data_IF_452113847455
#
_entry.id   IF_452113847455
#
_cell.length_a   1.000
_cell.length_b   1.000
_cell.length_c   1.000
_cell.angle_alpha   90.00
_cell.angle_beta   90.00
_cell.angle_gamma   90.00
#
_symmetry.space_group_name_H-M   'P 1'
#
loop_
_entity.id
_entity.type
_entity.pdbx_description
1 polymer ?
#
# COMPACT_ATOMS: atom_id res chain seq x y z
N UNK A 1 -14.57 -22.04 22.13
CA UNK A 1 -13.67 -22.96 23.04
C UNK A 1 -12.35 -23.15 22.82
N UNK A 2 -11.34 -22.03 23.22
CA UNK A 2 -10.31 -22.02 22.49
C UNK A 2 -9.53 -22.70 23.43
N UNK A 3 -8.04 -23.74 22.86
CA UNK A 3 -7.30 -24.45 23.56
C UNK A 3 -6.09 -23.59 23.97
N UNK A 4 -6.02 -23.08 24.77
CA UNK A 4 -4.96 -21.88 24.77
C UNK A 4 -3.57 -22.85 25.15
N UNK A 5 -2.56 -23.32 24.11
CA UNK A 5 -1.76 -24.72 24.07
C UNK A 5 -0.33 -23.17 24.41
N UNK A 6 0.01 -23.06 26.09
CA UNK A 6 0.72 -22.53 26.69
C UNK A 6 2.45 -23.32 26.36
N UNK A 7 3.17 -22.99 25.47
CA UNK A 7 4.35 -23.80 25.04
C UNK A 7 5.26 -22.82 26.20
N UNK A 8 5.42 -23.65 27.34
CA UNK A 8 6.22 -23.91 28.41
C UNK A 8 7.83 -23.78 27.86
N UNK A 9 8.07 -22.70 27.22
CA UNK A 9 9.81 -22.56 27.40
C UNK A 9 10.46 -23.38 28.56
N UNK A 10 11.40 -24.14 28.56
CA UNK A 10 12.37 -24.36 29.75
C UNK A 10 13.08 -23.17 29.89
N UNK A 11 13.03 -22.23 30.86
CA UNK A 11 14.00 -20.89 31.46
C UNK A 11 14.87 -22.20 31.98
N UNK A 12 16.24 -22.87 31.04
CA UNK A 12 16.91 -23.36 31.26
C UNK A 12 18.06 -21.68 31.53
N UNK A 13 18.00 -21.62 32.86
CA UNK A 13 19.25 -20.60 33.54
C UNK A 13 20.43 -21.30 32.31
N UNK A 14 21.10 -20.55 31.93
CA UNK A 14 22.68 -20.08 30.99
C UNK A 14 23.04 -20.37 32.33
N UNK A 15 24.06 -20.48 33.36
CA UNK A 15 25.03 -20.66 34.31
C UNK A 15 25.48 -18.88 33.78
N UNK A 16 25.18 -18.30 34.09
CA UNK A 16 25.91 -16.88 34.64
C UNK A 16 27.00 -16.99 34.65
N UNK A 17 28.30 -17.71 34.45
CA UNK A 17 29.52 -17.50 34.10
C UNK A 17 30.03 -16.56 34.34
N UNK A 18 30.26 -15.92 35.24
CA UNK A 18 31.32 -14.80 35.54
C UNK A 18 31.80 -13.85 34.70
N UNK A 19 31.48 -12.91 34.02
CA UNK A 19 31.14 -12.07 33.17
C UNK A 19 32.08 -10.75 34.01
N UNK A 20 33.25 -11.56 34.44
CA UNK A 20 34.76 -10.91 35.32
C UNK A 20 35.87 -11.29 35.08
N UNK A 21 36.12 -12.56 34.50
CA UNK A 21 37.11 -13.27 34.28
C UNK A 21 37.76 -14.01 32.84
N UNK A 22 37.28 -13.79 31.76
CA UNK A 22 38.02 -13.88 30.21
C UNK A 22 37.90 -12.74 29.26
N UNK A 23 38.71 -11.46 29.89
CA UNK A 23 39.76 -10.97 28.54
C UNK A 23 40.95 -12.24 28.26
N UNK A 24 40.40 -12.98 26.79
CA UNK A 24 41.19 -13.87 26.03
C UNK A 24 42.45 -13.17 26.35
N UNK A 25 43.41 -13.05 26.76
CA UNK A 25 44.64 -13.06 27.22
C UNK A 25 45.19 -13.17 25.46
N UNK A 26 45.67 -12.08 24.57
CA UNK A 26 46.17 -11.81 23.28
C UNK A 26 47.47 -12.71 23.58
N UNK A 27 47.72 -13.73 23.55
CA UNK A 27 49.18 -14.53 23.63
C UNK A 27 50.03 -13.66 22.91
N UNK A 28 51.38 -13.89 23.31
CA UNK A 28 52.83 -13.51 22.62
C UNK A 28 53.45 -12.49 22.69
N UNK A 29 52.60 -10.93 23.58
CA UNK A 29 53.54 -10.01 23.87
C UNK A 29 53.76 -9.73 25.55
N UNK A 30 55.21 -9.53 26.22
CA UNK A 30 55.18 -9.42 27.42
C UNK A 30 53.85 -8.08 27.85
N UNK A 31 53.51 -8.12 28.95
CA UNK A 31 52.36 -7.14 29.10
C UNK A 31 52.98 -5.78 29.44
N UNK A 32 53.15 -4.96 28.45
CA UNK A 32 53.52 -3.37 28.02
C UNK A 32 52.91 -2.86 29.60
N UNK A 33 53.86 -2.40 30.94
CA UNK A 33 52.88 -1.89 32.09
C UNK A 33 52.40 -0.65 31.31
N UNK A 34 50.98 -0.71 31.93
CA UNK A 34 49.96 -0.06 31.45
C UNK A 34 50.23 1.41 31.93
N UNK A 35 50.82 2.53 31.24
CA UNK A 35 50.97 4.04 31.80
C UNK A 35 49.89 4.83 31.33
N UNK A 36 49.50 5.00 32.45
CA UNK A 36 48.03 5.88 32.21
C UNK A 36 48.29 7.48 31.54
N UNK A 37 49.36 7.70 30.89
CA UNK A 37 49.97 9.12 30.40
C UNK A 37 50.52 9.00 29.25
N UNK A 38 50.61 7.59 28.57
CA UNK A 38 51.18 7.62 27.46
C UNK A 38 49.98 7.52 26.29
N UNK A 39 50.22 8.86 25.45
CA UNK A 39 49.08 9.10 25.19
C UNK A 39 48.85 8.14 23.56
N UNK A 40 47.52 7.83 23.62
CA UNK A 40 47.04 6.45 22.43
C UNK A 40 47.34 7.01 21.09
N UNK A 41 47.68 6.49 20.62
CA UNK A 41 48.11 6.16 19.22
C UNK A 41 46.88 6.98 18.15
N UNK A 42 45.80 7.13 18.42
CA UNK A 42 44.70 7.94 18.24
C UNK A 42 45.07 9.45 18.75
N UNK A 43 45.06 8.99 19.85
CA UNK A 43 45.56 11.10 20.13
C UNK A 43 46.54 11.79 19.66
N UNK A 44 47.76 10.91 19.55
CA UNK A 44 48.83 11.01 18.92
C UNK A 44 48.88 11.94 17.27
N UNK A 45 48.00 10.96 16.48
CA UNK A 45 47.14 11.35 15.46
C UNK A 45 46.39 12.63 15.33
N UNK A 46 45.48 12.43 16.40
CA UNK A 46 44.71 13.71 16.16
C UNK A 46 45.24 15.11 16.95
N UNK A 47 45.97 15.10 17.84
CA UNK A 47 46.57 16.64 17.99
C UNK A 47 48.25 16.59 17.18
N UNK A 48 48.89 15.64 16.65
CA UNK A 48 50.15 16.13 16.00
C UNK A 48 49.36 16.16 14.45
N UNK A 49 48.69 15.19 13.80
CA UNK A 49 48.72 15.51 12.08
C UNK A 49 47.01 16.34 12.13
N UNK A 50 45.78 15.83 12.46
CA UNK A 50 44.67 16.44 12.34
C UNK A 50 44.71 17.66 12.46
N UNK A 51 44.41 17.93 13.94
CA UNK A 51 44.45 19.26 14.93
C UNK A 51 45.17 20.64 13.84
N UNK A 52 46.83 20.11 13.97
CA UNK A 52 47.56 21.73 13.04
C UNK A 52 46.79 21.84 11.52
N UNK A 53 46.44 20.37 11.11
CA UNK A 53 45.77 20.76 9.43
C UNK A 53 44.61 21.49 9.06
N UNK A 54 43.83 21.05 10.56
CA UNK A 54 42.51 21.67 10.44
C UNK A 54 41.97 23.34 11.10
N UNK A 55 43.49 23.20 11.88
CA UNK A 55 43.63 24.61 12.44
C UNK A 55 44.18 26.10 11.34
N UNK A 56 45.34 25.25 10.30
CA UNK A 56 45.63 26.49 9.86
C UNK A 56 44.38 27.30 8.65
N UNK A 57 44.74 28.12 7.97
CA UNK A 57 43.53 28.93 7.84
C UNK A 57 43.38 28.94 6.54
N UNK A 58 44.07 27.71 5.46
CA UNK A 58 43.80 27.02 3.97
C UNK A 58 43.10 25.94 4.70
N UNK A 59 43.35 25.12 6.10
CA UNK A 59 42.64 23.99 6.15
C UNK A 59 41.16 24.53 6.67
N UNK A 60 41.23 25.28 7.11
CA UNK A 60 39.60 25.74 7.52
C UNK A 60 38.81 26.24 5.93
N UNK A 61 39.49 26.97 5.17
CA UNK A 61 39.02 27.67 3.96
C UNK A 61 38.10 25.80 3.33
N UNK A 62 39.34 24.72 3.13
CA UNK A 62 38.57 23.66 2.64
C UNK A 62 37.91 22.86 3.09
N UNK A 63 38.37 23.04 4.12
CA UNK A 63 36.72 22.17 5.24
C UNK A 63 35.08 22.65 4.94
N UNK A 64 35.22 24.18 4.72
CA UNK A 64 33.79 24.89 4.48
C UNK A 64 33.46 24.40 3.42
N UNK A 65 34.55 24.98 2.14
CA UNK A 65 34.12 24.10 0.87
C UNK A 65 34.07 22.48 0.27
N UNK A 66 34.69 21.61 1.82
CA UNK A 66 33.96 20.52 1.48
C UNK A 66 32.33 20.50 2.42
N UNK A 67 31.83 20.97 3.41
CA UNK A 67 31.06 21.42 4.15
C UNK A 67 30.02 21.77 3.14
N UNK A 68 30.56 22.88 2.29
CA UNK A 68 29.21 23.48 1.40
C UNK A 68 29.15 22.57 0.51
N UNK A 69 29.68 21.64 -0.51
CA UNK A 69 29.92 20.54 -1.45
C UNK A 69 28.96 20.06 -0.62
N UNK A 70 29.08 19.04 0.56
CA UNK A 70 28.07 17.70 0.87
C UNK A 70 26.67 18.84 1.32
N UNK A 71 26.69 19.65 1.83
CA UNK A 71 25.49 20.16 1.89
C UNK A 71 25.05 20.27 0.66
N UNK A 72 25.15 21.13 -0.44
CA UNK A 72 24.78 20.70 -1.81
C UNK A 72 24.42 19.76 -2.06
N UNK A 73 25.37 18.87 -2.03
CA UNK A 73 25.07 16.95 -2.78
C UNK A 73 23.57 16.64 -2.07
N UNK A 74 23.77 17.00 -0.55
CA UNK A 74 22.28 16.51 0.22
C UNK A 74 21.03 17.20 -0.26
N UNK A 75 21.19 18.61 -0.06
CA UNK A 75 19.94 18.95 -0.55
C UNK A 75 19.92 18.76 -2.14
N UNK A 76 20.39 18.42 -3.27
CA UNK A 76 20.08 18.03 -4.35
C UNK A 76 19.43 16.48 -3.80
N UNK A 77 20.08 15.84 -2.85
CA UNK A 77 19.41 14.00 -3.06
C UNK A 77 18.07 13.83 -2.34
N UNK A 78 18.22 15.26 -1.26
CA UNK A 78 16.40 15.36 -0.48
C UNK A 78 15.47 15.05 -1.34
N UNK A 79 15.16 15.46 -2.43
CA UNK A 79 13.84 15.77 -3.08
C UNK A 79 13.71 14.45 -3.76
N UNK A 80 14.78 13.71 -4.14
CA UNK A 80 14.93 12.09 -4.61
C UNK A 80 14.80 11.07 -3.54
N UNK A 81 14.04 11.37 -2.24
CA UNK A 81 14.13 10.37 -1.12
C UNK A 81 12.27 10.00 -1.53
N UNK A 82 12.16 9.36 -2.25
CA UNK A 82 11.12 8.35 -1.68
C UNK A 82 10.73 7.95 -0.18
N UNK A 83 9.48 7.52 0.00
CA UNK A 83 9.34 7.20 1.43
C UNK A 83 8.34 6.14 0.75
N UNK A 84 9.32 5.36 0.57
CA UNK A 84 8.54 4.04 0.54
C UNK A 84 8.77 2.98 1.64
N UNK A 85 7.42 2.66 2.45
CA UNK A 85 7.23 1.53 3.71
C UNK A 85 7.08 0.80 2.95
N UNK A 86 8.22 -0.15 3.15
CA UNK A 86 7.80 -1.43 2.80
C UNK A 86 8.01 -2.43 3.99
N UNK A 87 6.75 -2.85 4.23
CA UNK A 87 6.83 -3.69 5.53
C UNK A 87 7.99 -5.09 5.42
N UNK A 88 8.13 -5.66 4.30
CA UNK A 88 8.88 -6.78 4.44
C UNK A 88 10.33 -6.63 4.47
N UNK A 89 10.80 -5.09 4.56
CA UNK A 89 12.32 -4.55 5.25
C UNK A 89 12.46 -5.05 6.50
N UNK A 90 11.05 -5.29 7.57
CA UNK A 90 11.51 -5.64 9.05
C UNK A 90 11.31 -7.12 9.13
N UNK A 91 10.82 -8.22 8.22
CA UNK A 91 11.17 -9.77 8.29
C UNK A 91 12.83 -9.96 7.98
N UNK A 92 13.28 -10.96 9.15
CA UNK A 92 14.10 -11.52 9.05
C UNK A 92 14.96 -11.73 7.66
N UNK A 93 15.93 -11.61 7.18
CA UNK A 93 16.76 -12.49 6.31
C UNK A 93 16.39 -13.62 5.73
N UNK A 94 16.15 -14.40 6.58
CA UNK A 94 16.04 -16.52 6.46
C UNK A 94 14.85 -16.44 7.51
N UNK A 95 13.87 -15.59 7.19
CA UNK A 95 12.58 -16.27 7.49
C UNK A 95 11.94 -16.96 6.53
N UNK A 96 10.65 -17.80 6.72
CA UNK A 96 9.68 -18.08 5.88
C UNK A 96 9.34 -17.27 4.93
N UNK A 97 8.57 -16.35 6.33
CA UNK A 97 7.74 -14.99 5.90
C UNK A 97 8.41 -14.05 4.37
N UNK A 98 9.53 -13.92 4.92
CA UNK A 98 10.59 -13.31 3.02
C UNK A 98 10.87 -14.64 2.02
N UNK A 99 10.65 -15.84 2.48
CA UNK A 99 10.00 -16.37 1.07
C UNK A 99 8.55 -16.87 0.47
N UNK A 100 7.81 -16.30 2.00
CA UNK A 100 6.34 -16.29 1.14
C UNK A 100 5.95 -14.93 0.32
N UNK A 101 7.12 -13.60 0.44
CA UNK A 101 6.64 -12.64 0.36
C UNK A 101 7.47 -12.59 -1.31
N UNK A 102 8.89 -13.69 -1.34
CA UNK A 102 9.25 -13.71 -3.17
C UNK A 102 7.76 -14.25 -3.31
N UNK A 103 7.59 -15.88 -3.27
CA UNK A 103 6.42 -16.50 -3.90
C UNK A 103 5.49 -15.45 -4.40
N UNK A 104 4.66 -15.01 -3.41
CA UNK A 104 3.60 -13.79 -3.43
C UNK A 104 4.42 -12.63 -4.70
N UNK A 105 5.50 -12.18 -5.09
CA UNK A 105 6.13 -11.37 -5.72
C UNK A 105 6.21 -11.58 -7.30
N UNK A 106 6.96 -12.89 -7.42
CA UNK A 106 7.40 -13.60 -8.29
C UNK A 106 5.73 -14.42 -9.14
N UNK A 107 4.44 -15.04 -8.39
CA UNK A 107 3.51 -15.62 -9.01
C UNK A 107 2.70 -14.71 -9.25
N UNK A 108 2.60 -13.83 -8.35
CA UNK A 108 1.58 -13.30 -8.11
C UNK A 108 1.15 -11.49 -8.58
N UNK A 109 2.64 -11.15 -9.06
CA UNK A 109 2.58 -9.76 -9.77
C UNK A 109 2.88 -8.51 -8.53
N UNK A 110 3.51 -9.04 -6.86
CA UNK A 110 3.93 -7.97 -6.54
C UNK A 110 2.81 -7.38 -5.69
N UNK A 111 2.69 -6.43 -4.72
CA UNK A 111 1.66 -6.48 -3.58
C UNK A 111 0.69 -6.00 -3.92
N UNK A 112 0.34 -6.03 -5.29
CA UNK A 112 -0.84 -5.56 -5.41
C UNK A 112 -2.42 -6.53 -4.97
N UNK A 113 -2.99 -5.96 -4.14
CA UNK A 113 -4.08 -5.58 -3.57
C UNK A 113 -5.05 -5.78 -4.08
N UNK A 114 -6.14 -6.44 -4.18
CA UNK A 114 -7.56 -5.83 -5.09
C UNK A 114 -8.01 -4.65 -4.32
N UNK A 115 -7.85 -3.51 -4.95
CA UNK A 115 -8.48 -1.84 -4.78
C UNK A 115 -9.96 -2.34 -4.86
N UNK A 116 -10.56 -1.77 -3.53
CA UNK A 116 -12.21 -1.85 -3.57
C UNK A 116 -12.87 -0.61 -3.70
N UNK A 117 -13.58 -0.27 -4.44
CA UNK A 117 -13.66 0.88 -4.25
C UNK A 117 -15.67 1.45 -3.96
N UNK A 118 -15.61 1.85 -3.08
CA UNK A 118 -16.96 1.47 -2.20
C UNK A 118 -17.52 2.91 -2.16
N UNK A 119 -19.02 2.91 -2.98
CA UNK A 119 -19.28 4.60 -2.83
C UNK A 119 -20.12 4.40 -1.13
N UNK A 120 -20.51 5.89 -1.11
CA UNK A 120 -21.38 5.79 0.28
C UNK A 120 -22.98 5.71 -0.08
N UNK A 121 -23.45 5.89 1.08
CA UNK A 121 -25.50 6.39 1.20
C UNK A 121 -25.94 7.41 -0.15
N UNK A 122 -25.81 6.44 -1.07
CA UNK A 122 -26.93 7.48 -2.17
C UNK A 122 -27.83 6.95 -2.71
N UNK A 123 -28.81 7.62 -3.59
CA UNK A 123 -30.04 7.35 -4.11
C UNK A 123 -29.76 7.04 -5.59
N UNK A 124 -29.40 5.52 -5.76
CA UNK A 124 -29.23 4.89 -7.14
C UNK A 124 -30.54 4.87 -8.09
N UNK A 125 -31.30 4.94 -7.69
CA UNK A 125 -32.65 4.87 -8.10
C UNK A 125 -32.56 5.63 -9.48
N UNK A 126 -31.68 7.16 -9.11
CA UNK A 126 -31.56 8.30 -9.81
C UNK A 126 -31.03 8.17 -11.22
N UNK A 127 -31.47 8.36 -12.58
CA UNK A 127 -30.75 8.10 -13.67
C UNK A 127 -29.38 8.93 -13.50
N UNK A 128 -29.45 10.32 -12.89
CA UNK A 128 -28.17 10.86 -12.40
C UNK A 128 -27.07 10.00 -11.99
N UNK A 129 -27.55 9.25 -10.45
CA UNK A 129 -26.11 8.67 -10.01
C UNK A 129 -26.13 7.61 -10.86
N UNK A 130 -26.87 6.88 -11.83
CA UNK A 130 -26.81 5.75 -12.58
C UNK A 130 -25.66 5.73 -13.26
N UNK A 131 -25.57 7.38 -13.84
CA UNK A 131 -24.43 8.07 -14.92
C UNK A 131 -23.26 8.27 -14.08
N UNK A 132 -23.34 8.71 -13.19
CA UNK A 132 -22.16 8.83 -12.24
C UNK A 132 -21.30 7.61 -12.00
N UNK A 133 -22.01 6.60 -11.88
CA UNK A 133 -21.39 5.23 -11.31
C UNK A 133 -21.02 4.59 -12.69
N UNK A 134 -21.39 4.71 -14.02
CA UNK A 134 -20.90 4.24 -15.04
C UNK A 134 -19.19 5.17 -15.43
N UNK A 135 -19.49 6.27 -15.59
CA UNK A 135 -18.40 7.39 -15.51
C UNK A 135 -17.57 6.77 -14.76
N UNK A 136 -17.52 6.65 -13.06
CA UNK A 136 -16.50 6.23 -12.18
C UNK A 136 -16.22 4.83 -12.85
N UNK A 137 -16.81 3.91 -13.63
CA UNK A 137 -16.42 2.90 -13.93
C UNK A 137 -15.74 2.81 -15.02
N UNK A 138 -15.87 4.13 -15.80
CA UNK A 138 -14.71 3.86 -17.41
C UNK A 138 -13.70 4.94 -16.74
N UNK A 139 -13.80 5.29 -15.91
CA UNK A 139 -12.05 6.41 -15.23
C UNK A 139 -11.53 5.25 -14.41
N UNK A 140 -11.78 4.13 -13.86
CA UNK A 140 -11.22 3.50 -13.02
C UNK A 140 -10.62 2.26 -14.21
N UNK A 141 -11.23 1.62 -14.97
CA UNK A 141 -11.23 0.83 -16.08
C UNK A 141 -9.90 1.56 -17.53
N UNK A 142 -10.41 2.78 -16.93
CA UNK A 142 -9.15 3.28 -18.62
C UNK A 142 -7.81 4.11 -17.38
N UNK A 143 -8.18 3.41 -16.39
CA UNK A 143 -6.65 3.61 -15.00
C UNK A 143 -5.76 2.74 -15.75
N UNK A 144 -3.96 3.31 -15.71
CA UNK A 144 -2.90 2.73 -16.45
C UNK A 144 -2.61 1.23 -15.23
N UNK A 145 -2.61 1.56 -13.66
CA UNK A 145 -2.51 0.67 -12.92
C UNK A 145 -3.73 -0.35 -12.64
N UNK A 146 -4.76 -0.57 -13.62
CA UNK A 146 -6.04 -1.50 -13.28
C UNK A 146 -5.74 -2.44 -14.36
N UNK A 147 -5.18 -3.76 -13.71
CA UNK A 147 -4.89 -4.60 -14.88
C UNK A 147 -6.55 -5.58 -15.34
N UNK A 148 -7.69 -5.66 -14.31
CA UNK A 148 -8.73 -6.65 -14.17
C UNK A 148 -9.81 -5.35 -13.51
N UNK A 149 -10.76 -4.83 -14.27
CA UNK A 149 -11.75 -4.35 -13.66
C UNK A 149 -13.23 -4.70 -13.47
N UNK A 150 -13.94 -5.16 -12.28
CA UNK A 150 -15.19 -5.19 -11.99
C UNK A 150 -16.12 -4.62 -11.62
N UNK A 151 -17.51 -4.47 -11.76
CA UNK A 151 -18.56 -3.58 -11.40
C UNK A 151 -19.45 -4.60 -11.30
N UNK A 152 -19.95 -4.55 -9.89
CA UNK A 152 -21.18 -5.08 -9.49
C UNK A 152 -22.90 -4.31 -10.45
N UNK A 153 -22.87 -3.17 -10.52
CA UNK A 153 -23.34 -2.35 -11.21
C UNK A 153 -23.45 -2.57 -13.02
N UNK A 154 -22.85 -2.33 -13.60
CA UNK A 154 -22.64 -3.11 -14.95
C UNK A 154 -23.05 -4.57 -15.41
N UNK A 155 -22.81 -5.67 -14.10
CA UNK A 155 -23.04 -7.00 -14.41
C UNK A 155 -24.72 -6.99 -14.33
N UNK A 156 -25.37 -5.93 -12.90
CA UNK A 156 -26.40 -5.84 -13.04
C UNK A 156 -27.39 -5.40 -13.85
N UNK A 157 -26.88 -4.18 -14.57
CA UNK A 157 -27.80 -3.91 -15.91
C UNK A 157 -27.32 -4.49 -17.27
N UNK A 158 -26.52 -5.17 -17.52
CA UNK A 158 -26.89 -6.45 -18.01
C UNK A 158 -27.66 -7.47 -18.03
N UNK A 159 -27.44 -7.90 -16.49
CA UNK A 159 -28.76 -9.07 -16.50
C UNK A 159 -30.19 -8.79 -16.31
N UNK A 160 -30.13 -7.00 -16.19
CA UNK A 160 -31.49 -6.64 -16.42
C UNK A 160 -31.93 -6.26 -18.12
N UNK A 161 -31.08 -6.25 -18.83
CA UNK A 161 -31.46 -5.82 -20.36
C UNK A 161 -31.66 -7.25 -21.13
N UNK A 162 -30.91 -8.83 -20.20
CA UNK A 162 -31.48 -9.71 -20.49
C UNK A 162 -32.56 -10.17 -20.16
N UNK A 163 -33.37 -9.76 -19.23
CA UNK A 163 -34.59 -10.21 -18.64
C UNK A 163 -35.14 -9.30 -19.25
N UNK A 164 -34.95 -7.95 -19.71
CA UNK A 164 -36.51 -7.21 -20.38
C UNK A 164 -36.41 -7.70 -22.31
N UNK A 165 -35.30 -8.34 -22.49
CA UNK A 165 -35.57 -8.43 -24.04
C UNK A 165 -36.56 -10.32 -23.79
N UNK A 166 -36.07 -10.77 -22.75
CA UNK A 166 -36.78 -12.23 -22.54
C UNK A 166 -38.25 -11.94 -22.33
N UNK A 167 -38.65 -11.47 -21.66
CA UNK A 167 -39.78 -10.64 -21.26
C UNK A 167 -40.61 -10.06 -22.41
N UNK A 168 -40.02 -9.28 -23.17
CA UNK A 168 -40.16 -8.78 -24.41
C UNK A 168 -41.05 -9.94 -25.65
N UNK A 169 -39.94 -11.23 -25.43
CA UNK A 169 -39.80 -12.17 -26.70
C UNK A 169 -41.20 -12.82 -26.80
N UNK A 170 -41.58 -13.02 -24.95
CA UNK A 170 -42.65 -13.85 -24.09
C UNK A 170 -43.67 -13.11 -24.97
N UNK A 171 -43.85 -11.73 -25.03
CA UNK A 171 -45.08 -11.03 -24.74
C UNK A 171 -45.12 -10.73 -26.47
N UNK A 172 -44.36 -10.84 -26.85
CA UNK A 172 -44.62 -10.30 -28.32
C UNK A 172 -45.40 -11.11 -29.39
N UNK A 173 -45.72 -12.68 -29.29
CA UNK A 173 -46.62 -13.42 -30.24
C UNK A 173 -48.18 -13.02 -29.04
N UNK A 174 -48.09 -12.61 -28.26
CA UNK A 174 -49.59 -12.28 -27.99
C UNK A 174 -50.10 -10.90 -28.50
N UNK A 175 -49.32 -10.18 -28.59
CA UNK A 175 -49.65 -8.92 -29.95
C UNK A 175 -49.75 -9.00 -30.61
N UNK A 176 -50.36 -10.06 -31.22
CA UNK A 176 -50.50 -10.60 -32.73
C UNK A 176 -52.08 -9.46 -33.23
N UNK A 177 -51.79 -9.09 -34.42
CA UNK A 177 -52.86 -8.05 -34.35
C UNK A 177 -54.28 -8.45 -35.07
N UNK A 178 -54.51 -9.73 -34.85
CA UNK A 178 -55.77 -11.04 -34.81
C UNK A 178 -56.90 -10.45 -34.10
N UNK A 179 -56.54 -9.75 -33.16
CA UNK A 179 -57.71 -9.29 -32.28
C UNK A 179 -58.37 -7.97 -32.17
N UNK A 180 -57.22 -7.30 -33.50
CA UNK A 180 -58.63 -5.69 -33.47
C UNK A 180 -59.32 -6.16 -34.82
N UNK A 181 -59.76 -7.10 -35.29
CA UNK A 181 -60.96 -7.36 -36.18
C UNK A 181 -62.65 -7.35 -35.44
N UNK A 182 -62.38 -7.45 -33.76
CA UNK A 182 -63.69 -7.51 -33.13
C UNK A 182 -63.79 -6.55 -32.08
N UNK A 183 -63.61 -5.01 -31.85
CA UNK A 183 -63.61 -4.20 -31.12
C UNK A 183 -63.14 -2.72 -31.74
N UNK A 184 -64.37 -2.63 -32.18
CA UNK A 184 -64.73 -0.87 -32.29
C UNK A 184 -66.05 -0.87 -31.50
N UNK A 185 -65.53 -0.62 -30.48
CA UNK A 185 -66.36 -0.08 -29.24
C UNK A 185 -65.06 0.44 -28.57
N UNK A 186 -65.80 1.88 -28.76
CA UNK A 186 -64.90 2.96 -28.95
C UNK A 186 -66.46 3.20 -27.45
N UNK A 187 -66.27 2.60 -25.84
CA UNK A 187 -66.44 2.88 -25.21
C UNK A 187 -66.28 4.54 -24.42
N UNK A 188 -66.99 5.51 -24.76
CA UNK A 188 -67.94 6.40 -23.71
C UNK A 188 -67.20 6.26 -22.34
N UNK A 189 -65.74 6.45 -22.45
CA UNK A 189 -65.14 7.21 -20.97
C UNK A 189 -64.19 8.62 -21.34
N UNK A 190 -65.43 9.50 -22.57
CA UNK A 190 -65.27 10.56 -22.34
C UNK A 190 -66.03 11.56 -20.84
N UNK A 191 -65.58 12.13 -20.28
CA UNK A 191 -66.14 13.11 -19.21
C UNK A 191 -65.85 12.24 -17.82
N UNK A 192 -65.51 13.24 -16.55
CA UNK A 192 -65.68 13.50 -15.47
C UNK A 192 -64.76 13.25 -14.45
N UNK A 193 -64.07 13.69 -13.88
CA UNK A 193 -63.57 14.52 -12.38
C UNK A 193 -62.61 14.54 -12.24
N UNK A 194 -61.93 16.10 -11.29
CA UNK A 194 -62.86 16.96 -11.24
C UNK A 194 -61.24 17.57 -11.00
N UNK A 195 -60.98 19.24 -11.15
CA UNK A 195 -60.49 19.93 -10.82
C UNK A 195 -61.19 20.35 -9.39
N UNK A 196 -59.78 20.22 -7.94
CA UNK A 196 -59.84 20.76 -7.01
C UNK A 196 -58.86 20.28 -6.27
N UNK A 197 -58.16 21.22 -5.61
CA UNK A 197 -58.08 22.06 -5.38
C UNK A 197 -56.81 22.44 -4.08
N UNK A 198 -55.87 23.65 -4.09
CA UNK A 198 -55.16 24.61 -3.24
C UNK A 198 -54.11 23.55 -2.59
#
# INVERSE_FOLDING_TARGET
>A
RAVEARASFPLTCLPVSDVSAETRQCSGSPPKKYDPEAPLPMETLANRVLAPAVLHPVGKVIVLLVGVALTAVAAWQVPKVETDFNYEWFAPPDSPLKEAFQMRDTHFGGPLGAAHVVTTQGDYLRPESQQQLLQLGETIKNDPFVATYFSWFEGFNAKVLQLSKAVTAFYSPLQSPRLTALGTISLLCDGRRRAGRT
#
